data_IF_487985604274
#
_entry.id   IF_487985604274
#
_cell.length_a   1.000
_cell.length_b   1.000
_cell.length_c   1.000
_cell.angle_alpha   90.00
_cell.angle_beta   90.00
_cell.angle_gamma   90.00
#
_symmetry.space_group_name_H-M   'P 1'
#
loop_
_entity.id
_entity.type
_entity.pdbx_description
1 polymer ?
#
# COMPACT_ATOMS: atom_id res chain seq x y z
N UNK A 1 15.58 -6.11 11.03
CA UNK A 1 14.25 -6.84 10.04
C UNK A 1 13.27 -5.93 10.39
N UNK A 2 12.81 -5.64 8.87
CA UNK A 2 11.43 -4.34 9.16
C UNK A 2 10.39 -5.07 9.83
N UNK A 3 10.14 -3.93 10.52
CA UNK A 3 8.64 -3.79 11.14
C UNK A 3 7.69 -3.60 9.51
N UNK A 4 6.90 -4.22 9.11
CA UNK A 4 6.28 -3.81 8.21
C UNK A 4 4.97 -2.46 8.19
N UNK A 5 5.86 -1.60 7.97
CA UNK A 5 4.83 -0.28 7.89
C UNK A 5 3.78 0.20 6.94
N UNK A 6 4.02 -1.00 5.79
CA UNK A 6 2.32 -0.83 5.13
C UNK A 6 1.66 -2.03 4.70
N UNK A 7 1.01 -2.59 6.01
CA UNK A 7 0.38 -4.00 5.55
C UNK A 7 -0.46 -4.35 4.92
N UNK A 8 -1.32 -3.44 4.17
CA UNK A 8 -2.04 -3.28 3.65
C UNK A 8 -2.07 -2.48 1.84
N UNK A 9 -0.59 -2.81 2.01
CA UNK A 9 -0.14 -2.72 0.43
C UNK A 9 -0.50 -3.41 -0.91
N UNK A 10 -0.69 -4.99 -0.09
CA UNK A 10 -1.70 -6.10 -1.72
C UNK A 10 -2.69 -5.32 -2.11
N UNK A 11 -3.10 -4.26 -1.60
CA UNK A 11 -4.90 -4.23 -2.35
C UNK A 11 -4.36 -2.81 -3.24
N UNK A 12 -3.08 -2.12 -2.97
CA UNK A 12 -2.87 -1.53 -3.80
C UNK A 12 -2.06 -1.73 -5.43
N UNK A 13 -1.50 -2.97 -5.31
CA UNK A 13 -0.42 -3.04 -6.07
C UNK A 13 -0.78 -3.16 -7.58
N UNK A 14 -2.04 -3.70 -7.84
CA UNK A 14 -2.15 -3.38 -9.33
C UNK A 14 -3.17 -1.27 -9.41
N UNK A 15 -3.56 -1.44 -8.67
CA UNK A 15 -4.88 -0.15 -8.63
C UNK A 15 -4.11 0.93 -7.30
N UNK A 16 -3.48 2.41 -8.08
CA UNK A 16 -3.86 2.89 -6.53
C UNK A 16 -5.10 3.10 -5.68
N UNK A 17 -6.79 2.96 -6.43
CA UNK A 17 -7.68 3.23 -5.76
C UNK A 17 -8.35 1.98 -5.44
N UNK A 18 -8.96 1.61 -4.49
CA UNK A 18 -9.06 0.09 -3.89
C UNK A 18 -10.68 0.62 -3.67
N UNK A 19 -11.76 -0.14 -4.41
CA UNK A 19 -13.17 0.58 -3.60
C UNK A 19 -13.61 -1.15 -3.12
N UNK A 20 -13.40 -1.59 -1.94
CA UNK A 20 -13.77 -2.79 -0.77
C UNK A 20 -14.19 -2.19 0.17
N UNK A 21 -15.18 -2.72 1.16
CA UNK A 21 -15.25 -2.71 2.07
C UNK A 21 -14.59 -3.25 3.36
N UNK A 22 -14.69 -3.19 4.67
CA UNK A 22 -13.87 -3.60 5.69
C UNK A 22 -13.05 -5.22 5.49
N UNK A 23 -14.68 -5.71 5.30
CA UNK A 23 -15.00 -7.19 5.54
C UNK A 23 -14.81 -7.39 3.93
N UNK A 24 -15.05 -7.79 2.75
CA UNK A 24 -14.38 -8.01 1.80
C UNK A 24 -12.43 -8.08 2.15
N UNK A 25 -12.13 -6.63 2.28
CA UNK A 25 -10.43 -6.74 2.79
C UNK A 25 -10.51 -7.93 4.05
N UNK A 26 -11.02 -7.95 4.44
CA UNK A 26 -10.71 -9.25 6.03
C UNK A 26 -10.83 -10.53 5.10
N UNK A 27 -11.64 -10.36 4.05
CA UNK A 27 -11.82 -11.80 3.53
C UNK A 27 -10.39 -11.98 2.63
N UNK A 28 -10.12 -11.15 1.73
CA UNK A 28 -9.31 -11.10 0.82
C UNK A 28 -7.76 -11.43 1.41
N UNK A 29 -7.65 -10.89 3.01
CA UNK A 29 -6.40 -11.46 3.80
C UNK A 29 -6.47 -12.63 4.54
N UNK A 30 -7.67 -13.08 4.51
CA UNK A 30 -7.98 -14.35 5.65
C UNK A 30 -7.97 -13.89 7.08
N UNK A 31 -8.00 -12.37 7.61
CA UNK A 31 -7.32 -12.12 8.77
C UNK A 31 -8.57 -11.00 9.36
N UNK A 32 -9.08 -11.25 10.42
CA UNK A 32 -10.06 -11.22 11.43
C UNK A 32 -10.85 -9.47 10.78
N UNK A 33 -12.18 -9.07 10.82
CA UNK A 33 -12.12 -7.85 10.69
C UNK A 33 -11.62 -6.59 11.86
N UNK A 34 -11.73 -6.94 12.94
CA UNK A 34 -10.92 -6.42 13.62
C UNK A 34 -9.94 -5.44 13.98
N UNK A 35 -9.03 -7.00 13.60
CA UNK A 35 -7.52 -6.63 12.56
C UNK A 35 -7.15 -5.36 11.95
N UNK A 36 -8.10 -5.93 10.66
CA UNK A 36 -8.26 -5.32 9.97
C UNK A 36 -8.51 -3.69 10.08
N UNK A 37 -9.16 -3.52 10.79
CA UNK A 37 -9.78 -2.21 11.39
C UNK A 37 -8.26 -1.40 11.94
N UNK A 38 -7.84 -2.07 12.85
CA UNK A 38 -6.34 -1.85 13.36
C UNK A 38 -5.41 -1.40 12.09
N UNK A 39 -5.30 -2.24 11.45
CA UNK A 39 -4.35 -1.88 10.10
C UNK A 39 -5.02 -0.80 9.36
N UNK A 40 -5.51 -0.23 9.28
CA UNK A 40 -6.12 0.84 8.15
C UNK A 40 -6.21 1.48 9.14
N UNK A 41 -6.65 1.69 10.32
CA UNK A 41 -5.88 3.07 10.91
C UNK A 41 -4.44 3.36 11.26
N UNK A 42 -3.89 2.43 11.28
CA UNK A 42 -2.29 2.49 11.16
C UNK A 42 -1.90 2.90 9.81
N UNK A 43 -1.88 2.67 8.86
CA UNK A 43 -1.64 3.08 7.53
C UNK A 43 -2.01 4.11 7.19
N UNK A 44 -3.21 4.27 7.41
CA UNK A 44 -3.81 5.66 7.19
C UNK A 44 -2.75 6.91 8.14
N UNK A 45 -2.34 6.58 9.61
CA UNK A 45 -2.21 7.30 10.32
C UNK A 45 -0.81 7.75 9.68
N UNK A 46 0.20 6.73 9.67
CA UNK A 46 1.38 6.63 8.90
C UNK A 46 1.40 7.64 7.51
N UNK A 47 0.54 7.58 6.97
CA UNK A 47 0.17 8.65 5.86
C UNK A 47 -0.03 7.67 4.40
N UNK A 48 0.25 6.13 4.00
CA UNK A 48 0.40 5.43 3.53
C UNK A 48 -0.84 5.41 2.44
N UNK A 49 -2.28 5.55 3.15
CA UNK A 49 -3.34 5.77 2.02
C UNK A 49 -4.47 6.66 2.82
N UNK A 50 -5.00 7.18 2.12
CA UNK A 50 -6.29 7.98 2.48
C UNK A 50 -7.96 7.38 2.14
N UNK A 51 -8.64 7.29 3.15
CA UNK A 51 -10.12 6.82 2.92
C UNK A 51 -10.97 7.64 3.03
N UNK A 52 -11.98 7.90 1.79
CA UNK A 52 -12.98 8.56 1.34
C UNK A 52 -13.82 8.68 2.47
N UNK A 53 -14.56 9.92 3.30
CA UNK A 53 -15.43 10.16 3.97
C UNK A 53 -16.51 9.62 3.85
N UNK A 54 -17.05 9.59 2.74
CA UNK A 54 -18.14 9.21 2.04
C UNK A 54 -18.64 8.08 1.36
N UNK A 55 -17.60 7.45 0.85
CA UNK A 55 -17.44 6.05 0.39
C UNK A 55 -16.44 4.97 0.86
N UNK A 56 -16.64 3.74 0.43
CA UNK A 56 -15.44 2.61 1.06
C UNK A 56 -14.75 2.81 -0.03
N UNK A 57 -13.94 3.78 -0.93
CA UNK A 57 -12.88 4.27 -1.54
C UNK A 57 -11.45 4.32 -0.18
N UNK A 58 -10.40 3.54 -0.45
CA UNK A 58 -9.53 3.81 -0.41
C UNK A 58 -8.32 4.32 -1.79
N UNK A 59 -7.93 5.39 -1.47
CA UNK A 59 -6.94 5.73 -2.38
C UNK A 59 -4.72 5.80 -1.72
N UNK A 60 -4.52 5.11 -2.36
CA UNK A 60 -3.04 5.29 -2.21
C UNK A 60 -2.49 6.48 -2.27
N UNK A 61 -1.69 7.22 -1.39
CA UNK A 61 -0.86 8.57 -0.80
C UNK A 61 0.31 8.39 -1.82
N UNK A 62 1.05 9.83 -2.24
CA UNK A 62 2.39 9.99 -2.22
C UNK A 62 3.96 8.56 -1.61
N UNK A 63 3.05 8.71 -0.16
CA UNK A 63 4.19 8.38 0.54
C UNK A 63 3.86 6.77 0.34
N UNK A 64 2.79 6.34 0.12
CA UNK A 64 2.42 4.85 0.18
C UNK A 64 3.20 4.36 -1.54
N UNK A 65 2.75 5.30 -2.60
CA UNK A 65 3.27 4.44 -3.54
C UNK A 65 4.64 4.70 -3.65
N UNK A 66 5.41 5.38 -2.97
CA UNK A 66 6.89 5.66 -3.11
C UNK A 66 7.24 4.40 -1.79
N UNK A 67 6.81 3.92 -1.33
CA UNK A 67 7.10 2.53 0.10
C UNK A 67 6.71 1.24 -1.07
N UNK A 68 5.25 1.14 -1.48
CA UNK A 68 4.98 -0.15 -2.15
C UNK A 68 6.50 0.27 -3.76
N UNK A 69 6.99 1.11 -3.92
CA UNK A 69 7.74 0.88 -4.97
C UNK A 69 9.38 0.35 -4.41
N UNK A 70 9.30 1.04 -3.48
CA UNK A 70 10.37 0.37 -2.23
C UNK A 70 10.39 -0.94 -2.62
N UNK A 71 9.68 -1.62 -1.58
CA UNK A 71 9.01 -2.69 -1.45
C UNK A 71 9.24 -4.04 -2.74
N UNK A 72 8.87 -3.25 -4.03
CA UNK A 72 9.21 -3.87 -5.47
C UNK A 72 10.74 -3.78 -5.50
N UNK A 73 11.48 -2.75 -5.21
CA UNK A 73 12.89 -2.73 -5.50
C UNK A 73 13.27 -4.17 -4.81
N UNK A 74 13.05 -3.72 -3.61
CA UNK A 74 13.89 -4.90 -2.46
C UNK A 74 13.58 -6.20 -2.84
N UNK A 75 12.10 -6.54 -3.10
CA UNK A 75 11.67 -8.21 -3.95
C UNK A 75 11.84 -8.58 -5.17
N UNK A 76 12.78 -7.45 -5.63
CA UNK A 76 13.30 -7.88 -7.38
C UNK A 76 14.62 -7.65 -7.56
N UNK A 77 15.43 -7.24 -6.35
CA UNK A 77 16.50 -6.66 -7.07
C UNK A 77 17.04 -6.39 -7.39
N UNK A 78 16.43 -5.36 -7.82
CA UNK A 78 16.73 -4.38 -8.85
C UNK A 78 16.27 -2.83 -7.94
N UNK A 79 17.83 -3.00 -7.32
CA UNK A 79 18.16 -1.58 -7.32
C UNK A 79 18.33 -1.06 -8.55
N UNK A 80 17.70 0.31 -8.78
CA UNK A 80 17.93 1.57 -9.51
C UNK A 80 18.52 1.03 -10.99
N UNK A 81 17.87 0.62 -12.14
CA UNK A 81 18.63 1.41 -13.28
C UNK A 81 18.05 2.64 -13.31
N UNK A 82 19.73 3.55 -12.87
CA UNK A 82 19.89 4.71 -12.96
C UNK A 82 19.63 4.78 -14.90
N UNK A 83 18.09 6.41 -15.06
CA UNK A 83 18.42 6.41 -16.23
C UNK A 83 19.46 6.83 -16.98
N UNK A 84 20.14 5.96 -17.80
CA UNK A 84 21.21 5.83 -18.69
C UNK A 84 20.96 6.94 -20.10
N UNK A 85 20.49 8.21 -20.01
CA UNK A 85 20.48 9.31 -20.35
C UNK A 85 21.94 9.52 -21.01
N UNK A 86 21.64 9.68 -22.77
CA UNK A 86 22.73 9.56 -23.05
C UNK A 86 24.11 10.19 -22.80
N UNK A 87 25.22 9.61 -22.87
CA UNK A 87 26.37 10.73 -22.41
C UNK A 87 26.50 11.37 -23.84
N UNK A 88 26.53 12.63 -23.04
CA UNK A 88 26.68 13.83 -24.00
C UNK A 88 28.40 13.76 -24.59
#
# INVERSE_FOLDING_TARGET
>A
MSEDYFRLYKLFEKNPKVSLSVKEIADFYGIPVKVIREWIQEDIRNGMFFKDPNCSNYYLSQVGFEKLYALWEEATGMGILKPTGPQA
#
